data_IF_919827039456
#
_entry.id   IF_919827039456
#
_cell.length_a   1.000
_cell.length_b   1.000
_cell.length_c   1.000
_cell.angle_alpha   90.00
_cell.angle_beta   90.00
_cell.angle_gamma   90.00
#
_symmetry.space_group_name_H-M   'P 1'
#
loop_
_entity.id
_entity.type
_entity.pdbx_description
1 polymer ?
#
# COMPACT_ATOMS: atom_id res chain seq x y z
N UNK A 1 41.21 28.38 32.69
CA UNK A 1 39.81 28.58 32.49
C UNK A 1 39.69 27.23 31.58
N UNK A 2 39.28 26.12 31.86
CA UNK A 2 38.50 25.40 31.35
C UNK A 2 37.31 25.28 30.54
N UNK A 3 36.50 25.63 29.60
CA UNK A 3 35.57 25.86 29.57
C UNK A 3 35.09 24.41 29.15
N UNK A 4 33.66 23.80 30.10
CA UNK A 4 33.33 22.96 29.46
C UNK A 4 31.94 22.89 29.08
N UNK A 5 32.15 22.21 27.33
CA UNK A 5 31.03 22.47 26.62
C UNK A 5 30.56 21.03 27.17
N UNK A 6 29.15 21.73 27.75
CA UNK A 6 27.69 20.62 28.06
C UNK A 6 27.22 20.42 26.49
N UNK A 7 27.50 19.16 26.38
CA UNK A 7 26.74 18.27 25.03
C UNK A 7 25.13 18.21 25.51
N UNK A 8 24.23 18.91 24.77
CA UNK A 8 23.14 18.56 25.51
C UNK A 8 22.68 17.53 24.27
N UNK A 9 22.65 16.12 25.18
CA UNK A 9 21.66 15.01 24.13
C UNK A 9 20.06 15.25 23.76
N UNK A 10 20.20 16.13 22.92
CA UNK A 10 18.37 15.88 22.63
C UNK A 10 18.34 14.86 22.31
N UNK A 11 17.86 13.65 23.17
CA UNK A 11 16.78 12.47 23.17
C UNK A 11 15.56 12.11 22.05
N UNK A 12 15.47 12.35 20.97
CA UNK A 12 14.81 12.47 20.00
C UNK A 12 14.00 11.40 20.46
N UNK A 13 12.77 12.02 21.10
CA UNK A 13 11.75 10.72 21.26
C UNK A 13 11.06 10.02 19.87
N UNK A 14 11.61 9.29 19.39
CA UNK A 14 10.94 8.70 17.81
C UNK A 14 9.15 8.30 18.50
N UNK A 15 8.35 9.00 17.39
CA UNK A 15 6.73 8.69 17.73
C UNK A 15 6.58 6.90 17.59
N UNK A 16 5.86 6.27 18.15
CA UNK A 16 5.07 5.60 18.25
C UNK A 16 3.71 5.18 17.51
N UNK A 17 3.56 3.79 17.34
CA UNK A 17 2.33 3.70 16.93
C UNK A 17 1.55 3.59 17.82
N UNK A 18 0.39 4.30 17.83
CA UNK A 18 -0.74 3.85 18.76
C UNK A 18 -1.00 2.35 19.63
N UNK A 19 -0.96 2.37 21.07
CA UNK A 19 -1.82 1.60 21.79
C UNK A 19 -2.95 0.59 21.46
N UNK A 20 -2.82 -0.62 21.02
CA UNK A 20 -3.99 -1.40 20.92
C UNK A 20 -4.15 -2.02 22.15
N UNK A 21 -5.12 -2.34 22.30
CA UNK A 21 -5.91 -3.02 22.77
C UNK A 21 -6.85 -4.29 22.11
N UNK A 22 -6.38 -5.81 22.79
CA UNK A 22 -7.37 -6.96 22.23
C UNK A 22 -6.13 -8.47 21.90
N UNK A 23 -6.84 -9.34 21.16
CA UNK A 23 -6.03 -10.34 20.79
C UNK A 23 -5.16 -10.19 19.57
N UNK A 24 -4.20 -10.15 18.86
CA UNK A 24 -4.07 -10.27 17.52
C UNK A 24 -3.26 -12.21 17.36
N UNK A 25 -3.78 -12.17 16.08
CA UNK A 25 -2.78 -12.85 15.15
C UNK A 25 -1.34 -12.87 14.97
N UNK A 26 -0.71 -13.75 15.02
CA UNK A 26 0.67 -13.73 14.94
C UNK A 26 1.21 -13.36 13.82
N UNK A 27 1.90 -11.72 13.76
CA UNK A 27 2.35 -11.20 11.84
C UNK A 27 3.33 -12.54 11.17
N UNK A 28 3.05 -12.74 10.35
CA UNK A 28 3.91 -13.51 9.15
C UNK A 28 4.13 -12.53 8.23
N UNK A 29 5.03 -11.17 7.90
CA UNK A 29 4.69 -10.64 6.76
C UNK A 29 5.70 -11.66 5.44
N UNK A 30 5.26 -11.72 4.22
CA UNK A 30 5.71 -12.37 3.58
C UNK A 30 5.84 -11.87 2.50
N UNK A 31 7.25 -11.84 1.57
CA UNK A 31 7.30 -10.94 0.17
C UNK A 31 6.39 -11.69 -0.52
N UNK A 32 6.00 -10.74 -1.60
CA UNK A 32 5.27 -11.14 -2.74
C UNK A 32 5.84 -11.84 -3.68
N UNK A 33 6.99 -11.40 -4.00
CA UNK A 33 7.49 -11.98 -5.46
C UNK A 33 8.27 -12.88 -5.05
N UNK A 34 8.51 -13.70 -3.99
CA UNK A 34 9.08 -15.09 -3.00
C UNK A 34 8.38 -15.78 -3.65
N UNK A 35 6.54 -15.77 -3.34
CA UNK A 35 5.50 -16.52 -3.24
C UNK A 35 5.15 -16.72 -4.89
N UNK A 36 4.96 -15.46 -5.62
CA UNK A 36 4.88 -15.36 -7.61
C UNK A 36 5.61 -14.46 -7.58
N UNK A 37 6.38 -14.64 -8.23
CA UNK A 37 7.68 -13.83 -9.30
C UNK A 37 7.11 -13.25 -10.69
N UNK A 38 5.55 -13.63 -10.89
CA UNK A 38 5.02 -12.66 -12.03
C UNK A 38 4.17 -11.75 -11.84
N UNK A 39 4.54 -11.03 -10.69
CA UNK A 39 3.66 -10.30 -9.81
C UNK A 39 4.22 -9.07 -10.07
N UNK A 40 4.17 -8.17 -11.05
CA UNK A 40 5.14 -7.01 -11.10
C UNK A 40 5.01 -5.90 -9.98
N UNK A 41 6.10 -5.57 -9.85
CA UNK A 41 6.48 -3.93 -8.57
C UNK A 41 6.45 -2.78 -9.27
N UNK A 42 6.15 -2.09 -8.99
CA UNK A 42 6.10 -0.13 -9.19
C UNK A 42 6.06 0.34 -7.94
N UNK A 43 6.98 -0.47 -7.40
CA UNK A 43 7.12 0.62 -5.20
C UNK A 43 7.60 1.99 -5.40
N UNK A 44 6.80 2.93 -6.13
CA UNK A 44 6.98 4.38 -6.21
C UNK A 44 7.38 5.19 -4.90
N UNK A 45 7.04 4.54 -3.51
CA UNK A 45 7.32 5.34 -2.37
C UNK A 45 9.34 5.00 -1.85
N UNK A 46 9.80 4.02 -3.08
CA UNK A 46 11.25 3.56 -3.34
C UNK A 46 11.78 4.63 -3.85
N UNK A 47 10.87 5.61 -4.86
CA UNK A 47 11.34 6.36 -6.00
C UNK A 47 11.14 8.03 -5.47
N UNK A 48 11.66 8.93 -6.54
CA UNK A 48 10.94 10.00 -6.42
C UNK A 48 9.75 10.52 -6.80
N UNK A 49 8.83 9.21 -7.62
CA UNK A 49 7.87 9.58 -8.67
C UNK A 49 6.56 9.11 -7.46
N UNK A 50 6.60 10.13 -6.48
CA UNK A 50 5.42 9.71 -5.83
C UNK A 50 5.01 11.12 -5.03
N UNK A 51 3.94 11.08 -4.24
CA UNK A 51 3.33 12.75 -3.86
C UNK A 51 4.56 13.30 -2.82
N UNK A 52 5.54 12.34 -1.95
CA UNK A 52 6.21 12.84 -1.20
C UNK A 52 6.91 13.76 -1.56
N UNK A 53 7.78 13.51 -3.30
CA UNK A 53 8.61 13.78 -4.03
C UNK A 53 10.10 13.18 -3.45
N UNK A 54 10.16 12.41 -3.01
CA UNK A 54 11.23 11.85 -2.42
C UNK A 54 11.39 10.29 -2.00
N UNK A 55 11.85 9.51 -2.12
CA UNK A 55 12.15 8.33 -1.85
C UNK A 55 11.43 8.07 -0.15
N UNK A 56 10.71 7.13 0.22
CA UNK A 56 10.24 7.36 2.04
C UNK A 56 10.56 5.41 2.43
N UNK A 57 10.64 4.59 1.24
CA UNK A 57 11.18 3.59 1.59
C UNK A 57 12.77 3.40 1.00
N UNK A 58 13.22 2.54 2.05
CA UNK A 58 14.71 2.21 1.23
C UNK A 58 14.93 1.04 0.51
N UNK A 59 13.66 0.09 -0.01
CA UNK A 59 14.32 -1.12 -0.76
C UNK A 59 12.51 -0.93 -1.51
N UNK A 60 12.44 -1.53 -2.60
CA UNK A 60 11.87 -2.21 -3.65
C UNK A 60 10.91 -2.76 -3.57
N UNK A 61 10.89 -3.38 -2.61
CA UNK A 61 9.80 -4.44 -2.02
C UNK A 61 8.20 -4.64 -1.66
N UNK A 62 7.56 -5.34 -1.57
CA UNK A 62 6.20 -5.60 -1.12
C UNK A 62 5.93 -7.15 -0.53
N UNK A 63 5.37 -6.28 0.59
CA UNK A 63 4.98 -7.76 1.95
C UNK A 63 3.41 -7.44 2.03
N UNK A 64 2.98 -9.02 2.56
CA UNK A 64 1.79 -9.00 3.23
C UNK A 64 1.44 -10.07 3.92
N UNK A 65 0.51 -10.16 4.91
CA UNK A 65 0.43 -11.05 5.74
C UNK A 65 0.21 -12.77 4.82
N UNK A 66 0.22 -13.45 5.36
CA UNK A 66 0.68 -14.57 4.11
C UNK A 66 -0.32 -14.85 3.84
N UNK A 67 -1.92 -14.80 4.45
CA UNK A 67 -3.29 -15.29 4.04
C UNK A 67 -3.62 -14.28 2.54
N UNK A 68 -3.20 -12.93 3.34
CA UNK A 68 -3.65 -11.75 2.41
C UNK A 68 -2.44 -11.91 0.76
N UNK A 69 -1.60 -12.32 1.25
CA UNK A 69 -0.28 -12.63 0.25
C UNK A 69 -0.93 -13.99 -0.91
N UNK A 70 -1.28 -14.95 0.05
CA UNK A 70 -1.74 -16.07 -1.02
C UNK A 70 -3.21 -16.21 -1.45
N UNK A 71 -4.19 -15.06 -1.11
CA UNK A 71 -5.07 -14.70 -1.92
C UNK A 71 -5.07 -13.57 -2.71
N UNK A 72 -3.55 -12.98 -2.88
CA UNK A 72 -3.36 -12.34 -4.28
C UNK A 72 -2.68 -12.56 -5.13
N UNK A 73 -1.82 -13.71 -4.72
CA UNK A 73 -1.14 -14.43 -5.86
C UNK A 73 -2.27 -15.42 -6.16
N UNK A 74 -4.08 -15.64 -5.75
CA UNK A 74 -4.85 -16.64 -6.99
C UNK A 74 -5.54 -15.29 -7.42
N UNK A 75 -5.62 -14.41 -7.24
CA UNK A 75 -5.76 -12.99 -7.98
C UNK A 75 -5.17 -12.82 -9.56
N UNK A 76 -3.98 -12.62 -9.37
CA UNK A 76 -2.97 -12.62 -10.26
C UNK A 76 -2.61 -14.46 -10.94
N UNK A 77 -3.05 -15.70 -10.61
CA UNK A 77 -3.36 -16.61 -11.52
C UNK A 77 -4.57 -16.97 -12.44
N UNK A 78 -5.54 -15.91 -12.03
CA UNK A 78 -7.03 -16.07 -12.49
C UNK A 78 -6.57 -14.80 -13.56
N UNK A 79 -5.75 -13.66 -13.66
CA UNK A 79 -5.83 -12.22 -14.10
C UNK A 79 -4.80 -13.03 -15.80
N UNK A 80 -3.89 -14.06 -15.17
CA UNK A 80 -3.26 -14.41 -16.44
C UNK A 80 -3.58 -14.87 -17.42
N UNK A 81 -4.61 -15.67 -17.83
CA UNK A 81 -4.94 -16.16 -18.84
C UNK A 81 -5.94 -14.50 -19.62
N UNK A 82 -6.72 -13.71 -19.17
CA UNK A 82 -7.15 -13.01 -19.76
C UNK A 82 -6.17 -11.51 -19.74
N UNK A 83 -4.73 -11.88 -20.12
CA UNK A 83 -3.42 -11.25 -20.51
C UNK A 83 -3.30 -10.13 -19.67
N UNK A 84 -3.48 -10.00 -18.05
CA UNK A 84 -2.67 -9.47 -17.07
C UNK A 84 -1.68 -10.33 -15.96
N UNK A 85 -1.21 -9.32 -15.11
CA UNK A 85 -0.33 -10.05 -14.23
C UNK A 85 -0.89 -8.51 -13.00
N UNK A 86 -1.08 -8.97 -11.99
CA UNK A 86 -0.74 -7.61 -10.82
C UNK A 86 0.58 -6.74 -10.86
N UNK A 87 0.27 -5.31 -10.90
CA UNK A 87 1.35 -4.54 -10.54
C UNK A 87 1.36 -4.07 -9.65
N UNK A 88 2.01 -4.39 -8.39
CA UNK A 88 1.57 -3.69 -7.08
C UNK A 88 2.79 -2.36 -6.77
N UNK A 89 1.77 -1.48 -6.29
CA UNK A 89 2.41 0.00 -6.17
C UNK A 89 3.00 -0.16 -4.36
N UNK A 90 2.16 -0.64 -3.64
CA UNK A 90 2.64 -0.53 -2.09
C UNK A 90 1.52 -2.11 -1.46
N UNK A 91 2.13 -2.56 -0.42
CA UNK A 91 1.58 -3.26 0.71
C UNK A 91 2.16 -3.18 1.66
N UNK A 92 2.31 -3.80 3.03
CA UNK A 92 2.79 -3.70 4.53
C UNK A 92 3.90 -2.41 4.23
N UNK A 93 3.10 -1.00 5.06
CA UNK A 93 3.71 0.09 5.14
C UNK A 93 4.18 0.20 6.46
N UNK A 94 5.22 0.24 7.28
CA UNK A 94 5.79 1.25 8.33
C UNK A 94 4.72 1.76 8.81
N UNK A 95 4.03 1.73 10.10
CA UNK A 95 3.66 3.16 10.85
C UNK A 95 4.20 4.13 10.89
N UNK A 96 5.25 4.34 10.70
CA UNK A 96 6.14 5.57 10.78
C UNK A 96 6.04 6.69 9.35
N UNK A 97 5.87 5.84 8.29
CA UNK A 97 5.79 6.15 7.08
C UNK A 97 3.54 6.64 7.10
N UNK A 98 3.31 6.22 7.56
CA UNK A 98 1.70 6.52 7.45
C UNK A 98 1.57 7.94 8.25
N UNK A 99 2.77 7.93 9.32
CA UNK A 99 2.68 8.83 9.93
C UNK A 99 3.17 10.03 9.22
N UNK A 100 4.36 9.63 8.61
CA UNK A 100 5.47 10.80 7.49
C UNK A 100 4.39 10.93 6.38
N UNK A 101 3.29 10.64 6.10
CA UNK A 101 2.30 10.87 4.98
C UNK A 101 1.38 11.85 5.46
N UNK A 102 1.18 11.46 6.84
CA UNK A 102 0.17 12.51 7.50
C UNK A 102 0.73 13.64 7.89
N UNK A 103 2.10 14.09 8.11
CA UNK A 103 2.49 15.21 8.36
C UNK A 103 2.88 16.20 7.15
N UNK A 104 3.28 15.38 6.10
CA UNK A 104 3.24 16.19 4.85
C UNK A 104 2.13 16.86 4.20
N UNK A 105 1.35 16.10 3.91
CA UNK A 105 -0.15 16.39 3.32
C UNK A 105 -0.99 17.75 4.04
N UNK A 106 -1.02 18.11 2.95
CA UNK A 106 -2.26 19.78 3.39
C UNK A 106 -3.34 18.90 4.13
N UNK A 107 -3.68 20.19 5.08
CA UNK A 107 -5.08 19.71 5.66
C UNK A 107 -6.04 19.85 4.86
N UNK A 108 -6.45 20.33 3.49
CA UNK A 108 -7.82 19.92 3.17
C UNK A 108 -7.57 18.82 2.21
N UNK A 109 -6.21 17.82 2.37
CA UNK A 109 -6.29 16.46 1.62
C UNK A 109 -6.18 15.58 2.65
N UNK A 110 -6.29 16.21 3.89
CA UNK A 110 -6.01 14.51 4.88
C UNK A 110 -7.17 13.32 4.87
N UNK A 111 -7.95 13.74 4.36
CA UNK A 111 -9.39 12.62 3.49
C UNK A 111 -8.18 11.63 2.80
N UNK A 112 -7.69 11.78 1.76
CA UNK A 112 -7.12 10.75 1.37
C UNK A 112 -5.38 10.16 1.99
N UNK A 113 -5.21 10.27 3.03
CA UNK A 113 -4.50 9.72 3.64
C UNK A 113 -4.65 9.24 5.02
N UNK A 114 -4.24 7.79 5.71
CA UNK A 114 -4.82 7.44 6.83
C UNK A 114 -4.68 8.32 8.10
N UNK A 115 -5.19 8.84 9.11
CA UNK A 115 -4.47 9.63 10.08
C UNK A 115 -4.07 8.05 11.58
N UNK A 116 -2.62 8.63 11.41
CA UNK A 116 -1.74 7.78 12.06
C UNK A 116 -2.47 7.44 13.62
N UNK A 117 -3.14 8.28 14.15
CA UNK A 117 -3.38 7.68 15.56
C UNK A 117 -4.47 6.69 15.16
N UNK A 118 -5.08 6.50 14.51
CA UNK A 118 -5.96 4.62 14.00
C UNK A 118 -5.44 3.61 13.31
N UNK A 119 -4.38 4.60 12.84
CA UNK A 119 -3.22 3.63 11.87
C UNK A 119 -3.65 2.90 10.54
N UNK A 120 -3.09 2.39 9.35
CA UNK A 120 -3.69 2.22 8.23
C UNK A 120 -3.74 0.86 8.43
N UNK A 121 -4.38 -0.63 7.05
CA UNK A 121 -4.58 -1.54 7.10
C UNK A 121 -3.38 -1.89 6.65
N UNK A 122 -2.81 -0.71 5.81
CA UNK A 122 -1.32 -1.16 5.33
C UNK A 122 0.07 -1.41 6.84
N UNK A 123 -0.53 -0.37 7.71
CA UNK A 123 0.61 -0.96 8.39
C UNK A 123 0.62 -2.54 9.29
N UNK A 124 -0.84 -2.94 8.82
CA UNK A 124 -1.01 -4.38 9.84
C UNK A 124 -0.60 -5.38 8.59
N UNK A 125 -0.20 -5.06 7.10
CA UNK A 125 0.13 -5.97 6.48
C UNK A 125 -0.62 -6.74 5.81
N UNK A 126 -2.00 -6.01 5.39
CA UNK A 126 -3.48 -6.50 4.98
C UNK A 126 -4.26 -5.42 4.36
N UNK A 127 -3.34 -4.21 3.58
CA UNK A 127 -4.10 -3.75 2.92
C UNK A 127 -2.65 -3.75 1.45
N UNK A 128 -3.48 -3.37 -0.02
CA UNK A 128 -2.34 -3.46 -1.21
C UNK A 128 -3.23 -2.76 -1.82
N UNK A 129 -1.80 -1.66 -2.55
CA UNK A 129 -2.05 -0.74 -3.66
C UNK A 129 -1.74 -1.88 -5.07
N UNK A 130 -2.72 -2.19 -5.76
CA UNK A 130 -2.42 -2.75 -7.45
C UNK A 130 -2.71 -1.52 -8.69
N UNK A 131 -2.36 -1.96 -9.87
CA UNK A 131 -3.05 -1.88 -10.69
C UNK A 131 -3.18 -3.31 -11.89
N UNK A 132 -3.14 -3.30 -12.96
CA UNK A 132 -2.72 -4.24 -14.24
C UNK A 132 -1.92 -3.95 -14.89
N UNK A 133 -0.93 -5.43 -15.01
CA UNK A 133 -0.07 -4.91 -15.88
C UNK A 133 -0.10 -6.02 -17.25
N UNK A 134 -0.07 -5.29 -17.94
CA UNK A 134 -1.01 -6.45 -19.54
C UNK A 134 0.73 -6.46 -19.99
N UNK A 135 0.26 -7.95 -20.02
CA UNK A 135 1.48 -8.77 -20.59
C UNK A 135 1.91 -9.17 -21.91
N UNK A 136 0.78 -8.87 -22.78
CA UNK A 136 1.96 -8.54 -24.10
C UNK A 136 2.37 -7.21 -24.39
N UNK A 137 1.69 -5.90 -23.93
CA UNK A 137 2.52 -4.93 -23.79
C UNK A 137 3.59 -4.34 -22.95
N UNK A 138 3.90 -5.11 -21.92
CA UNK A 138 4.80 -5.34 -21.19
C UNK A 138 4.75 -3.87 -20.11
N UNK A 139 3.77 -3.62 -19.92
CA UNK A 139 3.63 -2.21 -19.35
C UNK A 139 2.59 -1.91 -18.21
N UNK A 140 2.43 -0.86 -17.70
CA UNK A 140 0.74 -0.57 -16.39
C UNK A 140 -0.12 -0.26 -17.64
N UNK A 141 -1.39 -0.89 -17.74
CA UNK A 141 -2.73 -0.27 -18.24
C UNK A 141 -3.06 1.21 -17.75
N UNK A 142 -3.43 1.63 -18.23
CA UNK A 142 -4.18 3.09 -18.29
C UNK A 142 -5.29 2.68 -17.59
N UNK A 143 -4.98 3.34 -16.51
CA UNK A 143 -6.90 3.28 -15.76
C UNK A 143 -7.61 4.32 -15.51
N UNK A 144 -8.31 4.52 -14.77
CA UNK A 144 -9.60 6.02 -14.79
C UNK A 144 -8.44 6.96 -14.32
N UNK A 145 -7.54 6.81 -13.36
CA UNK A 145 -6.87 7.79 -12.42
C UNK A 145 -5.46 7.16 -12.55
N UNK A 146 -4.60 7.74 -12.21
CA UNK A 146 -3.29 7.71 -11.53
C UNK A 146 -3.29 7.13 -10.50
N UNK A 147 -2.22 6.52 -9.95
CA UNK A 147 -2.06 6.03 -8.39
C UNK A 147 -1.53 7.16 -7.64
N UNK A 148 -2.53 7.46 -6.22
CA UNK A 148 -2.08 8.20 -5.65
C UNK A 148 -2.49 9.91 -5.90
N UNK A 149 -3.63 9.94 -6.98
CA UNK A 149 -4.36 11.16 -7.45
C UNK A 149 -5.20 11.14 -6.77
N UNK A 150 -5.00 12.29 -6.35
CA UNK A 150 -6.15 13.14 -4.74
C UNK A 150 -6.89 14.05 -6.01
N UNK A 151 -8.18 13.58 -6.43
CA UNK A 151 -9.07 13.66 -7.11
C UNK A 151 -10.53 12.53 -7.56
N UNK A 152 -11.41 13.41 -8.24
CA UNK A 152 -12.13 12.33 -8.61
C UNK A 152 -12.15 11.18 -8.78
N UNK A 153 -11.09 11.26 -9.97
CA UNK A 153 -10.20 10.02 -10.82
C UNK A 153 -10.16 8.93 -10.09
N UNK A 154 -9.86 9.10 -8.63
CA UNK A 154 -9.29 8.07 -7.63
C UNK A 154 -10.69 7.05 -7.70
N UNK A 155 -11.62 7.57 -7.66
CA UNK A 155 -13.28 7.21 -7.03
C UNK A 155 -13.08 5.65 -8.07
N UNK A 156 -13.79 4.70 -7.20
CA UNK A 156 -14.34 3.38 -7.51
C UNK A 156 -15.51 3.76 -8.50
N UNK A 157 -16.79 4.62 -8.54
CA UNK A 157 -17.43 5.09 -8.88
C UNK A 157 -17.33 6.37 -10.02
N UNK A 158 -15.82 6.64 -10.49
CA UNK A 158 -15.75 7.84 -11.22
C UNK A 158 -16.23 7.03 -12.43
N UNK A 159 -17.20 7.90 -13.38
CA UNK A 159 -18.09 7.50 -14.52
C UNK A 159 -17.05 8.36 -16.45
N UNK A 160 -15.63 8.74 -15.82
CA UNK A 160 -15.07 9.50 -17.12
C UNK A 160 -13.92 8.50 -17.28
N UNK A 161 -13.06 8.88 -17.62
CA UNK A 161 -12.34 7.90 -18.96
C UNK A 161 -13.07 7.39 -19.91
N UNK A 162 -12.05 6.30 -20.45
CA UNK A 162 -12.49 5.68 -21.86
C UNK A 162 -13.72 4.55 -21.22
N UNK A 163 -14.40 3.51 -21.56
CA UNK A 163 -14.74 2.73 -21.87
C UNK A 163 -14.32 1.38 -21.09
N UNK A 164 -12.69 1.27 -21.44
CA UNK A 164 -12.18 0.79 -21.67
C UNK A 164 -10.57 0.98 -20.08
N UNK A 165 -10.16 1.48 -19.76
CA UNK A 165 -10.31 1.99 -18.51
C UNK A 165 -10.98 1.59 -17.60
N UNK A 166 -12.50 2.05 -17.56
CA UNK A 166 -13.66 1.29 -16.53
C UNK A 166 -13.48 0.00 -16.50
N UNK A 167 -13.70 -0.68 -17.77
CA UNK A 167 -13.75 -2.04 -17.73
C UNK A 167 -12.46 -2.91 -17.08
N UNK A 168 -10.96 -2.18 -17.24
CA UNK A 168 -10.13 -2.81 -16.56
C UNK A 168 -9.93 -2.43 -14.98
N UNK A 169 -10.36 -1.23 -14.95
CA UNK A 169 -10.54 -1.04 -12.97
C UNK A 169 -11.88 -2.29 -12.51
N UNK A 170 -12.79 -2.10 -13.40
CA UNK A 170 -13.76 -3.22 -12.75
C UNK A 170 -13.70 -4.62 -13.08
N UNK A 171 -12.62 -4.65 -13.67
CA UNK A 171 -12.24 -6.25 -13.28
C UNK A 171 -10.82 -6.28 -12.41
N UNK A 172 -10.06 -5.28 -12.52
CA UNK A 172 -9.52 -5.50 -11.15
C UNK A 172 -10.19 -6.13 -9.97
N UNK A 173 -10.93 -4.63 -9.63
CA UNK A 173 -12.08 -4.73 -8.42
C UNK A 173 -12.87 -5.87 -8.03
N UNK A 174 -13.25 -6.76 -8.96
CA UNK A 174 -14.31 -7.87 -9.33
C UNK A 174 -13.15 -9.11 -9.13
N UNK A 175 -11.89 -9.51 -9.46
CA UNK A 175 -11.10 -10.59 -9.07
C UNK A 175 -10.13 -9.96 -7.71
N UNK A 176 -10.49 -8.53 -7.30
CA UNK A 176 -9.96 -8.71 -5.86
C UNK A 176 -10.77 -9.25 -5.07
N UNK A 177 -12.73 -8.74 -5.23
CA UNK A 177 -13.27 -9.13 -3.84
C UNK A 177 -13.81 -10.50 -4.26
N UNK A 178 -13.25 -11.23 -5.54
CA UNK A 178 -13.69 -13.18 -5.19
C UNK A 178 -12.93 -13.43 -4.59
N UNK A 179 -11.65 -12.87 -4.15
CA UNK A 179 -10.58 -13.09 -3.36
C UNK A 179 -10.61 -13.01 -2.06
N UNK A 180 -11.21 -12.43 -1.61
CA UNK A 180 -11.48 -12.03 0.24
C UNK A 180 -10.98 -10.49 0.37
N UNK A 181 -10.88 -9.57 -1.03
CA UNK A 181 -10.42 -8.11 -0.37
C UNK A 181 -12.01 -7.22 -1.04
N UNK A 182 -11.89 -5.91 -0.46
CA UNK A 182 -12.87 -5.04 -0.40
C UNK A 182 -11.59 -3.64 -0.67
N UNK A 183 -12.69 -3.12 -1.90
CA UNK A 183 -11.82 -1.58 -2.47
C UNK A 183 -12.33 -0.66 -1.64
N UNK A 184 -11.36 -0.18 -1.51
CA UNK A 184 -11.33 1.57 -0.99
C UNK A 184 -12.46 2.62 -2.00
N UNK A 185 -13.54 2.68 -1.80
CA UNK A 185 -14.49 3.67 -2.43
C UNK A 185 -13.77 4.83 -3.01
N UNK A 186 -12.75 5.66 -2.11
CA UNK A 186 -11.89 6.05 -2.87
C UNK A 186 -11.04 6.36 -3.38
N UNK A 187 -10.58 4.85 -3.33
CA UNK A 187 -8.96 4.78 -4.09
C UNK A 187 -9.80 3.48 -5.19
N UNK A 188 -9.70 3.82 -6.41
CA UNK A 188 -9.63 2.58 -7.04
C UNK A 188 -8.62 1.18 -7.31
N UNK A 189 -7.25 1.64 -7.02
CA UNK A 189 -6.19 1.05 -6.27
C UNK A 189 -6.04 0.29 -5.60
N UNK A 190 -6.87 0.87 -4.32
CA UNK A 190 -6.58 0.35 -2.82
C UNK A 190 -7.69 -1.25 -2.04
N UNK A 191 -7.18 -2.01 -1.93
CA UNK A 191 -7.93 -3.10 -1.70
C UNK A 191 -7.42 -3.49 0.24
N UNK A 192 -8.46 -3.77 0.70
CA UNK A 192 -8.55 -4.47 2.33
C UNK A 192 -8.64 -5.97 2.01
N UNK A 193 -7.77 -6.68 2.74
CA UNK A 193 -7.85 -8.11 3.15
C UNK A 193 -8.96 -8.06 4.32
N UNK A 194 -9.89 -8.97 4.18
CA UNK A 194 -11.05 -9.76 5.27
C UNK A 194 -10.80 -9.20 6.79
N UNK A 195 -9.43 -9.98 6.70
CA UNK A 195 -9.04 -10.19 8.04
C UNK A 195 -8.26 -9.47 9.10
N UNK A 196 -7.95 -8.08 8.12
CA UNK A 196 -7.28 -7.01 8.84
C UNK A 196 -7.15 -6.82 10.26
N UNK A 197 -8.41 -6.72 10.76
CA UNK A 197 -8.49 -6.38 12.31
C UNK A 197 -7.78 -7.49 13.20
N UNK A 198 -7.32 -8.59 12.66
CA UNK A 198 -6.67 -9.67 13.60
C UNK A 198 -5.41 -9.88 13.58
N UNK A 199 -5.07 -8.63 12.97
CA UNK A 199 -3.33 -8.40 12.88
C UNK A 199 -3.10 -6.70 13.77
N UNK A 200 -2.01 -6.31 14.28
CA UNK A 200 -1.76 -5.75 15.12
C UNK A 200 -0.94 -4.46 13.82
N UNK A 201 -0.80 -3.45 14.14
CA UNK A 201 -0.57 -2.19 14.04
C UNK A 201 1.22 -2.08 14.00
N UNK A 202 1.78 -2.31 12.81
CA UNK A 202 3.24 -2.74 12.83
C UNK A 202 4.30 -1.27 12.34
N UNK A 203 5.59 -1.58 13.15
CA UNK A 203 6.49 -0.24 12.57
C UNK A 203 7.59 -1.62 12.24
N UNK A 204 8.02 -2.18 11.35
CA UNK A 204 9.06 -2.75 11.27
C UNK A 204 9.42 -2.32 10.16
N UNK A 205 10.92 -1.93 9.46
CA UNK A 205 11.28 -1.58 8.80
C UNK A 205 11.83 -2.80 7.63
N UNK A 206 11.94 -2.94 6.75
CA UNK A 206 11.83 -3.65 5.45
C UNK A 206 12.87 -4.12 5.59
N UNK A 207 14.13 -4.16 6.12
CA UNK A 207 15.47 -4.08 5.93
C UNK A 207 15.51 -5.59 7.62
N UNK A 208 14.64 -5.55 8.14
CA UNK A 208 14.21 -6.48 9.39
C UNK A 208 13.45 -8.12 8.81
N UNK A 209 12.61 -7.78 7.12
CA UNK A 209 11.88 -8.75 6.82
C UNK A 209 12.42 -9.29 5.83
#
# INVERSE_FOLDING_TARGET
>A
MWAFCAVVMISSCAAKPPLETGVFKASELVELQRLDPTIQLDIRYATTKNFAGRPVYTEARAFLQRPAAEALVKVNKELAPLGYYLLVFDGYRPWSVTKLFWDITPKQKKEFVADPRKGSRHNRGCAVDVSLWSIAARREVTMTGEYDEMSPRSYTTYAGGTPEQRTLRDLLRSKMEQNDFTVLDAEWWHFDYQDWKSYPIQNIPFSKL
#
